data_IF_197041554243
#
_entry.id   IF_197041554243
#
_cell.length_a   1.000
_cell.length_b   1.000
_cell.length_c   1.000
_cell.angle_alpha   90.00
_cell.angle_beta   90.00
_cell.angle_gamma   90.00
#
_symmetry.space_group_name_H-M   'P 1'
#
loop_
_entity.id
_entity.type
_entity.pdbx_description
1 polymer ?
#
# COMPACT_ATOMS: atom_id res chain seq x y z
N UNK A 1 -21.36 -4.33 11.02
CA UNK A 1 -21.27 -2.78 10.72
C UNK A 1 -22.33 -2.54 9.63
N UNK A 2 -22.99 -1.19 9.63
CA UNK A 2 -24.04 -0.87 8.38
C UNK A 2 -23.20 -0.05 7.39
N UNK A 3 -23.22 -0.14 5.96
CA UNK A 3 -22.43 0.43 4.88
C UNK A 3 -23.34 1.90 5.55
N UNK A 4 -23.97 2.21 5.74
CA UNK A 4 -24.74 3.98 5.88
C UNK A 4 -24.24 4.03 6.89
N UNK A 5 -23.15 3.87 7.38
CA UNK A 5 -22.55 4.56 9.20
C UNK A 5 -20.92 5.12 8.63
N UNK A 6 -20.76 4.49 7.30
CA UNK A 6 -19.53 4.52 6.82
C UNK A 6 -18.98 5.51 5.68
N UNK A 7 -18.41 6.71 5.88
CA UNK A 7 -18.18 7.22 4.40
C UNK A 7 -17.00 6.29 3.33
N UNK A 8 -16.86 6.75 1.91
CA UNK A 8 -16.28 6.10 1.00
C UNK A 8 -15.45 7.11 0.39
N UNK A 9 -15.20 8.32 0.33
CA UNK A 9 -15.00 9.48 -0.06
C UNK A 9 -13.48 9.74 -1.06
N UNK A 10 -12.74 8.82 -0.40
CA UNK A 10 -11.29 8.50 -0.90
C UNK A 10 -11.57 7.65 -1.88
N UNK A 11 -12.44 6.46 -1.84
CA UNK A 11 -12.62 5.47 -2.92
C UNK A 11 -13.07 5.54 -4.27
N UNK A 12 -14.23 6.83 -3.48
CA UNK A 12 -15.25 6.99 -4.93
C UNK A 12 -14.14 8.43 -4.98
N UNK A 13 -13.93 9.38 -4.87
CA UNK A 13 -12.66 10.40 -5.69
C UNK A 13 -11.77 9.68 -6.93
N UNK A 14 -11.14 8.68 -5.98
CA UNK A 14 -10.00 8.06 -7.19
C UNK A 14 -10.26 7.28 -7.86
N UNK A 15 -11.49 6.31 -7.36
CA UNK A 15 -12.48 5.99 -8.83
C UNK A 15 -12.55 6.10 -9.83
N UNK A 16 -13.46 7.58 -9.93
CA UNK A 16 -14.48 8.81 -10.49
C UNK A 16 -13.15 9.59 -11.32
N UNK A 17 -11.90 9.88 -11.02
CA UNK A 17 -10.42 10.49 -11.23
C UNK A 17 -9.64 9.26 -12.44
N UNK A 18 -9.67 8.08 -12.24
CA UNK A 18 -9.62 6.99 -13.49
C UNK A 18 -10.07 6.49 -13.93
N UNK A 19 -11.78 6.16 -13.91
CA UNK A 19 -12.55 5.65 -14.95
C UNK A 19 -13.37 6.89 -15.24
N UNK A 20 -13.55 7.70 -14.69
CA UNK A 20 -14.16 9.10 -15.17
C UNK A 20 -15.73 8.86 -14.92
N UNK A 21 -16.23 7.99 -14.28
CA UNK A 21 -16.81 7.19 -13.60
C UNK A 21 -18.01 7.45 -12.12
N UNK A 22 -18.59 7.12 -12.16
CA UNK A 22 -19.14 7.40 -10.63
C UNK A 22 -18.71 5.78 -9.86
N UNK A 23 -18.32 5.75 -8.58
CA UNK A 23 -18.76 4.14 -8.01
C UNK A 23 -19.94 4.10 -7.25
N UNK A 24 -20.85 4.03 -7.38
CA UNK A 24 -22.30 3.68 -7.19
C UNK A 24 -23.09 2.44 -6.42
N UNK A 25 -23.64 2.25 -6.07
CA UNK A 25 -24.17 1.33 -4.88
C UNK A 25 -24.50 -0.28 -5.80
N UNK A 26 -24.04 0.13 -6.82
CA UNK A 26 -23.99 -1.91 -7.17
C UNK A 26 -22.08 -1.93 -7.56
N UNK A 27 -21.53 -1.22 -7.89
CA UNK A 27 -20.34 -1.81 -7.36
C UNK A 27 -19.63 -2.36 -5.90
N UNK A 28 -20.25 -1.93 -4.85
CA UNK A 28 -20.02 -1.95 -3.93
C UNK A 28 -20.50 -3.50 -3.29
N UNK A 29 -21.77 -3.71 -3.98
CA UNK A 29 -21.76 -5.48 -3.85
C UNK A 29 -21.30 -5.96 -5.00
N UNK A 30 -20.98 -5.96 -6.11
CA UNK A 30 -20.77 -6.41 -7.12
C UNK A 30 -18.52 -6.97 -6.91
N UNK A 31 -18.25 -5.95 -6.11
CA UNK A 31 -16.80 -5.69 -5.15
C UNK A 31 -16.83 -6.74 -4.14
N UNK A 32 -18.01 -7.03 -3.69
CA UNK A 32 -17.89 -7.37 -2.37
C UNK A 32 -17.10 -6.59 -1.12
N UNK A 33 -17.92 -5.87 -1.37
CA UNK A 33 -17.21 -4.78 -0.73
C UNK A 33 -18.78 -4.33 0.76
N UNK A 34 -19.62 -5.18 0.70
CA UNK A 34 -21.18 -5.34 1.20
C UNK A 34 -21.91 -6.32 0.91
N UNK A 35 -22.37 -7.14 1.55
CA UNK A 35 -23.69 -7.88 1.41
C UNK A 35 -24.38 -8.08 0.63
N UNK A 36 -25.36 -8.84 0.69
CA UNK A 36 -26.73 -8.90 0.46
C UNK A 36 -27.68 -8.13 1.49
N UNK A 37 -27.55 -8.26 2.75
CA UNK A 37 -28.15 -7.44 3.54
C UNK A 37 -27.71 -6.10 4.01
N UNK A 38 -26.40 -5.53 2.92
CA UNK A 38 -25.99 -4.17 3.50
C UNK A 38 -25.41 -4.04 4.55
N UNK A 39 -24.65 -5.20 5.06
CA UNK A 39 -23.77 -5.17 6.16
C UNK A 39 -22.53 -5.33 5.36
N UNK A 40 -21.26 -4.20 6.14
CA UNK A 40 -19.50 -4.42 5.46
C UNK A 40 -18.88 -5.39 5.65
N UNK A 41 -18.52 -5.75 4.50
CA UNK A 41 -17.69 -7.09 4.44
C UNK A 41 -16.15 -6.40 5.19
N UNK A 42 -15.52 -7.38 5.62
CA UNK A 42 -14.02 -7.12 6.17
C UNK A 42 -13.48 -6.33 5.12
N UNK A 43 -13.44 -6.56 3.54
CA UNK A 43 -12.75 -5.33 2.61
C UNK A 43 -13.36 -3.96 2.68
N UNK A 44 -14.72 -4.14 2.85
CA UNK A 44 -15.62 -2.88 2.97
C UNK A 44 -14.95 -2.21 3.68
N UNK A 45 -14.90 -2.87 5.07
CA UNK A 45 -14.30 -1.72 6.58
C UNK A 45 -13.16 -1.36 6.18
N UNK A 46 -12.05 -1.75 5.45
CA UNK A 46 -10.82 -1.75 5.01
C UNK A 46 -10.63 -0.59 3.80
N UNK A 47 -11.79 -0.20 3.05
CA UNK A 47 -12.09 0.73 2.02
C UNK A 47 -12.97 1.70 2.91
N UNK A 48 -13.21 1.56 4.08
CA UNK A 48 -13.64 2.98 4.72
C UNK A 48 -12.68 4.10 4.87
N UNK A 49 -13.35 5.67 4.74
CA UNK A 49 -12.35 6.61 4.84
C UNK A 49 -11.81 6.42 6.83
N UNK A 50 -12.83 5.91 7.47
CA UNK A 50 -12.08 6.02 8.70
C UNK A 50 -12.64 4.13 9.08
N UNK A 51 -11.55 4.08 8.59
CA UNK A 51 -11.26 2.41 9.00
C UNK A 51 -11.40 2.03 10.56
N UNK A 52 -12.26 1.11 11.30
CA UNK A 52 -12.27 1.23 12.36
C UNK A 52 -11.52 -0.63 12.92
N UNK A 53 -10.36 -1.44 11.80
CA UNK A 53 -9.58 -2.01 12.24
C UNK A 53 -8.31 -1.32 12.71
N UNK A 54 -8.28 -1.85 13.65
CA UNK A 54 -6.40 -1.40 14.03
C UNK A 54 -5.66 -1.74 13.36
N UNK A 55 -5.56 -2.57 12.94
CA UNK A 55 -4.46 -3.13 12.00
C UNK A 55 -4.28 -2.57 10.37
N UNK A 56 -5.40 -1.35 10.44
CA UNK A 56 -5.43 -0.45 9.19
C UNK A 56 -4.30 0.27 9.48
N UNK A 57 -2.80 0.32 9.22
CA UNK A 57 -2.15 1.13 9.57
C UNK A 57 -1.08 0.93 9.15
N UNK A 58 0.01 1.93 9.07
CA UNK A 58 1.32 2.14 8.36
C UNK A 58 2.40 2.77 9.50
N UNK A 59 3.49 2.22 9.50
CA UNK A 59 4.24 3.22 10.60
C UNK A 59 5.33 3.47 9.34
N UNK A 60 5.70 4.61 8.63
CA UNK A 60 7.02 5.17 8.21
C UNK A 60 7.86 5.69 9.14
N UNK A 61 9.48 5.63 9.04
CA UNK A 61 10.41 5.81 9.74
C UNK A 61 11.64 6.75 8.41
N UNK A 62 11.94 7.71 8.26
CA UNK A 62 13.04 7.96 7.60
C UNK A 62 14.37 8.07 8.56
N UNK A 63 15.18 6.87 9.42
CA UNK A 63 16.12 6.75 9.60
C UNK A 63 17.37 7.34 9.69
N UNK A 64 18.27 8.25 10.53
CA UNK A 64 19.36 9.15 9.89
C UNK A 64 20.98 8.09 10.32
N UNK A 65 20.68 7.70 8.71
CA UNK A 65 22.09 6.30 8.40
C UNK A 65 21.78 5.34 7.85
N UNK A 66 22.78 3.92 8.24
CA UNK A 66 22.17 2.99 7.64
C UNK A 66 21.50 2.20 8.34
N UNK A 67 21.58 2.10 10.06
CA UNK A 67 20.84 0.90 10.25
C UNK A 67 20.02 2.37 11.74
N UNK A 68 19.27 1.47 12.51
CA UNK A 68 17.94 2.49 13.40
C UNK A 68 18.61 2.60 14.91
N UNK A 69 19.82 2.15 14.75
CA UNK A 69 20.72 3.14 15.83
C UNK A 69 21.63 3.66 15.46
N UNK A 70 21.40 5.02 15.24
CA UNK A 70 22.59 5.80 14.49
C UNK A 70 22.99 6.88 15.27
N UNK A 71 22.78 6.81 16.27
CA UNK A 71 23.61 7.92 17.24
C UNK A 71 22.87 9.05 18.28
N UNK A 72 22.77 10.35 18.28
CA UNK A 72 22.04 11.11 18.92
C UNK A 72 20.50 11.23 18.52
N UNK A 73 20.25 11.53 17.28
CA UNK A 73 19.68 11.50 16.38
C UNK A 73 19.19 10.01 15.70
N UNK A 74 18.23 9.28 16.08
CA UNK A 74 17.89 8.48 15.74
C UNK A 74 17.02 8.29 14.34
N UNK A 75 15.86 9.26 14.00
CA UNK A 75 15.33 9.18 12.67
C UNK A 75 14.65 10.95 12.17
N UNK A 76 15.23 11.42 11.33
CA UNK A 76 14.99 12.42 10.52
C UNK A 76 13.15 12.38 10.55
N UNK A 77 12.66 11.52 10.07
CA UNK A 77 10.95 12.03 9.65
C UNK A 77 10.31 10.32 10.41
N UNK A 78 9.36 10.81 10.77
CA UNK A 78 8.47 9.55 11.51
C UNK A 78 7.15 9.70 10.68
N UNK A 79 5.69 8.72 10.40
CA UNK A 79 4.91 8.97 10.51
C UNK A 79 4.06 7.78 10.74
N UNK A 80 2.78 8.17 11.81
CA UNK A 80 2.37 7.22 11.82
C UNK A 80 0.53 7.25 11.23
N UNK A 81 0.39 6.32 10.00
CA UNK A 81 -0.84 6.25 9.26
C UNK A 81 -1.54 5.29 9.40
N UNK A 82 -3.04 6.15 9.74
CA UNK A 82 -4.04 5.48 9.89
C UNK A 82 -5.42 5.73 9.12
N UNK A 83 -6.28 4.77 8.74
CA UNK A 83 -7.51 5.15 7.72
C UNK A 83 -7.67 3.75 6.84
N UNK A 84 -8.66 3.90 6.46
CA UNK A 84 -9.00 3.13 5.03
C UNK A 84 -7.69 3.01 4.12
N UNK A 85 -7.77 2.22 3.26
CA UNK A 85 -6.62 1.82 2.78
C UNK A 85 -5.99 2.65 1.24
N UNK A 86 -6.57 3.32 0.92
CA UNK A 86 -6.65 4.52 -0.15
C UNK A 86 -5.54 5.85 0.39
N UNK A 87 -5.84 5.73 1.96
CA UNK A 87 -5.53 7.05 2.45
C UNK A 87 -3.98 6.35 3.25
N UNK A 88 -3.91 5.14 3.28
CA UNK A 88 -2.65 4.33 3.76
C UNK A 88 -1.94 4.26 2.39
N UNK A 89 -2.05 4.25 1.74
CA UNK A 89 -1.42 4.15 0.33
C UNK A 89 -0.66 5.59 -0.32
N UNK A 90 -1.93 6.67 -0.17
CA UNK A 90 -1.95 7.86 -0.98
C UNK A 90 -0.81 8.68 0.45
N UNK A 91 -1.16 8.69 1.47
CA UNK A 91 -0.22 9.05 2.36
C UNK A 91 1.09 8.54 3.19
N UNK A 92 1.36 7.37 2.39
CA UNK A 92 2.66 6.31 2.57
C UNK A 92 3.40 6.76 1.39
N UNK A 93 2.27 6.88 0.47
CA UNK A 93 3.32 7.50 -0.63
C UNK A 93 4.13 8.87 -0.86
N UNK A 94 3.34 9.82 -0.15
CA UNK A 94 3.26 11.02 0.02
C UNK A 94 4.59 11.32 1.03
N UNK A 95 4.77 10.69 2.21
CA UNK A 95 5.89 10.26 3.06
C UNK A 95 7.07 10.11 2.24
N UNK A 96 6.88 8.96 1.67
CA UNK A 96 8.44 8.68 0.73
C UNK A 96 8.67 9.65 -0.11
N UNK A 97 8.13 10.68 -1.09
CA UNK A 97 7.98 11.22 -1.79
C UNK A 97 8.93 13.10 -1.25
N UNK A 98 8.55 12.68 0.19
CA UNK A 98 9.17 14.27 0.45
C UNK A 98 10.49 13.90 1.58
N UNK A 99 10.83 12.29 1.75
CA UNK A 99 12.02 11.83 2.01
C UNK A 99 13.02 11.36 0.86
N UNK A 100 12.74 11.12 -0.20
CA UNK A 100 12.98 10.62 -1.72
C UNK A 100 13.92 11.65 -2.23
N UNK A 101 15.67 11.45 -2.02
CA UNK A 101 16.61 12.26 -2.51
C UNK A 101 16.85 12.20 -3.59
N UNK A 102 16.84 13.29 -4.47
CA UNK A 102 17.29 13.79 -5.38
C UNK A 102 18.59 13.41 -5.95
N UNK A 103 19.67 12.47 -6.65
CA UNK A 103 20.49 12.51 -6.86
C UNK A 103 20.93 13.01 -8.68
N UNK A 104 22.16 13.94 -8.61
CA UNK A 104 22.01 14.09 -9.73
C UNK A 104 23.82 14.40 -10.40
N UNK A 105 23.88 14.32 -11.93
CA UNK A 105 25.32 14.24 -12.12
C UNK A 105 25.39 14.99 -13.30
N UNK A 106 26.49 15.63 -13.71
CA UNK A 106 26.46 16.34 -14.89
C UNK A 106 26.79 15.92 -16.20
N UNK A 107 26.19 16.01 -17.13
CA UNK A 107 26.59 15.64 -18.89
C UNK A 107 27.28 16.98 -19.27
N UNK A 108 27.58 16.87 -20.35
CA UNK A 108 28.52 18.38 -20.97
C UNK A 108 27.32 19.37 -21.61
N UNK A 109 25.99 19.11 -21.69
CA UNK A 109 25.01 20.13 -22.27
C UNK A 109 24.13 20.09 -20.77
N UNK A 110 24.05 19.39 -20.29
CA UNK A 110 23.13 19.42 -19.02
C UNK A 110 23.32 18.94 -17.63
N UNK A 111 22.53 19.45 -16.85
CA UNK A 111 22.31 18.57 -15.00
C UNK A 111 21.62 17.10 -15.55
N UNK A 112 21.74 15.90 -15.41
CA UNK A 112 20.87 15.27 -15.06
C UNK A 112 20.30 14.41 -13.77
N UNK A 113 18.84 14.69 -13.12
CA UNK A 113 18.21 14.52 -11.62
C UNK A 113 17.56 13.11 -12.05
N UNK A 114 18.58 12.22 -10.94
CA UNK A 114 17.49 11.00 -10.55
C UNK A 114 16.86 10.60 -9.26
N UNK A 115 15.57 10.46 -8.94
CA UNK A 115 15.37 9.92 -7.86
C UNK A 115 16.05 8.48 -7.49
N UNK A 116 16.53 8.75 -5.79
CA UNK A 116 17.21 7.73 -5.95
C UNK A 116 16.34 6.67 -5.60
N UNK A 117 14.85 6.64 -5.57
CA UNK A 117 13.44 5.74 -5.59
C UNK A 117 12.77 5.61 -6.68
N UNK A 118 12.93 5.17 -7.84
CA UNK A 118 11.52 5.30 -8.78
C UNK A 118 10.48 5.29 -8.46
N UNK A 119 9.48 6.13 -8.43
CA UNK A 119 7.87 6.45 -7.25
C UNK A 119 7.63 5.15 -8.18
N UNK A 120 7.64 4.53 -9.51
CA UNK A 120 6.86 3.14 -9.84
C UNK A 120 6.84 2.20 -9.26
N UNK A 121 7.76 1.71 -9.13
CA UNK A 121 8.85 0.76 -7.94
C UNK A 121 8.02 0.85 -6.98
N UNK A 122 8.28 1.92 -6.22
CA UNK A 122 7.99 2.04 -4.99
C UNK A 122 6.40 2.02 -4.61
N UNK A 123 5.69 2.32 -5.49
CA UNK A 123 3.98 2.45 -5.61
C UNK A 123 3.41 0.92 -5.84
N UNK A 124 4.53 0.46 -6.88
CA UNK A 124 3.93 -1.23 -7.06
C UNK A 124 4.35 -2.20 -5.63
N UNK A 125 5.51 -1.79 -5.04
CA UNK A 125 5.86 -2.67 -3.73
C UNK A 125 4.85 -2.01 -2.41
N UNK A 126 4.46 -0.50 -2.21
CA UNK A 126 3.63 -0.63 -0.84
C UNK A 126 1.83 -0.89 -1.35
N UNK A 127 1.88 -0.71 -2.86
CA UNK A 127 0.23 -1.61 -3.10
C UNK A 127 0.50 -3.15 -2.88
N UNK A 128 1.48 -3.77 -3.21
CA UNK A 128 1.66 -4.95 -2.79
C UNK A 128 1.57 -5.23 -1.32
N UNK A 129 2.55 -4.32 -0.57
CA UNK A 129 2.44 -4.72 1.07
C UNK A 129 1.00 -4.56 1.80
N UNK A 130 0.11 -3.12 0.89
CA UNK A 130 -1.35 -3.45 1.13
C UNK A 130 -2.05 -4.81 1.16
N UNK A 131 -2.09 -4.77 -0.35
CA UNK A 131 -2.58 -5.81 -0.98
C UNK A 131 -2.61 -7.44 -0.27
N UNK A 132 -1.16 -7.56 -0.38
CA UNK A 132 -1.28 -8.93 0.18
C UNK A 132 -0.79 -9.55 2.26
N UNK A 133 -1.39 -8.08 2.68
CA UNK A 133 -1.15 -8.00 4.10
C UNK A 133 -1.82 -8.82 4.59
N UNK A 134 -1.41 -9.51 5.88
CA UNK A 134 -2.28 -10.61 6.33
C UNK A 134 -3.31 -9.67 7.71
N UNK A 135 -4.68 -9.60 7.10
CA UNK A 135 -5.26 -8.87 7.87
C UNK A 135 -5.80 -9.34 9.23
N UNK A 136 -5.35 -10.67 9.08
CA UNK A 136 -6.24 -11.24 10.42
C UNK A 136 -4.97 -11.54 11.78
N UNK A 137 -3.83 -11.17 11.63
CA UNK A 137 -2.47 -10.99 12.09
C UNK A 137 -2.58 -9.47 12.98
N UNK A 138 -3.20 -9.54 14.22
CA UNK A 138 -2.81 -8.00 14.89
C UNK A 138 -1.47 -8.08 15.73
N UNK A 139 -1.62 -6.60 15.85
CA UNK A 139 -0.15 -6.17 16.62
C UNK A 139 0.89 -6.26 16.00
N UNK A 140 0.85 -5.97 14.51
CA UNK A 140 1.86 -6.20 13.52
C UNK A 140 1.50 -5.38 12.72
N UNK A 141 2.13 -4.39 12.18
CA UNK A 141 2.13 -3.54 10.63
C UNK A 141 2.58 -3.66 9.52
N UNK A 142 1.81 -2.96 8.98
CA UNK A 142 2.96 -2.47 7.76
C UNK A 142 4.06 -1.23 8.08
N UNK A 143 5.01 -1.70 7.69
CA UNK A 143 6.49 -0.94 8.47
C UNK A 143 7.05 -0.59 6.55
N UNK A 144 7.59 1.23 6.85
CA UNK A 144 8.37 1.54 5.54
C UNK A 144 9.34 2.04 6.47
N UNK A 145 10.62 1.80 6.44
CA UNK A 145 11.81 1.77 6.66
C UNK A 145 13.28 2.74 5.29
N UNK A 146 12.45 3.55 5.84
CA UNK A 146 14.06 4.49 4.49
C UNK A 146 15.47 4.98 5.35
N UNK A 147 16.41 4.06 4.69
CA UNK A 147 17.54 4.52 5.13
C UNK A 147 18.95 4.93 4.27
N UNK A 148 19.73 5.83 4.42
CA UNK A 148 20.36 5.85 3.64
C UNK A 148 20.68 5.41 2.26
N UNK A 149 20.87 3.83 2.39
CA UNK A 149 21.57 3.21 1.35
C UNK A 149 20.46 2.11 0.84
N UNK A 150 19.26 2.26 1.20
CA UNK A 150 18.10 1.24 1.17
C UNK A 150 16.31 1.46 1.32
N UNK A 151 15.65 1.31 0.93
CA UNK A 151 14.29 1.18 1.55
C UNK A 151 13.52 -0.17 2.00
N UNK A 152 13.34 -0.59 3.16
CA UNK A 152 13.08 -1.79 3.26
C UNK A 152 11.30 -1.91 3.55
N UNK A 153 10.37 -2.04 3.31
CA UNK A 153 8.74 -2.59 3.26
C UNK A 153 8.63 -3.89 4.01
N UNK A 154 8.08 -4.11 5.15
CA UNK A 154 7.92 -4.88 5.84
C UNK A 154 6.21 -5.47 5.64
N UNK A 155 5.34 -6.02 5.24
CA UNK A 155 4.07 -6.36 5.24
C UNK A 155 4.12 -8.21 6.00
N UNK A 156 3.00 -8.10 7.41
CA UNK A 156 2.68 -8.77 8.18
C UNK A 156 1.74 -10.00 7.52
N UNK A 157 2.47 -11.29 7.37
CA UNK A 157 1.85 -12.57 6.92
C UNK A 157 3.48 -13.33 6.02
N UNK A 158 2.77 -14.47 6.04
CA UNK A 158 3.84 -15.76 5.30
C UNK A 158 3.34 -15.98 3.83
N UNK A 159 3.64 -17.04 3.24
CA UNK A 159 3.44 -17.05 1.68
C UNK A 159 1.93 -18.02 2.07
N UNK A 160 0.84 -17.28 1.36
CA UNK A 160 -0.47 -18.27 1.02
C UNK A 160 0.45 -19.97 1.01
N UNK A 161 -0.71 -20.42 1.66
CA UNK A 161 -0.41 -21.95 1.52
C UNK A 161 0.83 -22.33 2.59
N UNK A 162 1.27 -21.91 3.55
CA UNK A 162 2.65 -22.17 4.16
C UNK A 162 3.77 -22.39 3.15
N UNK A 163 3.96 -22.18 1.99
CA UNK A 163 5.43 -22.07 0.96
C UNK A 163 6.35 -21.93 1.53
N UNK A 164 7.31 -22.26 0.95
CA UNK A 164 8.70 -20.95 1.39
C UNK A 164 9.41 -20.50 -0.05
N UNK A 165 9.28 -19.54 -0.59
CA UNK A 165 9.68 -19.11 -1.57
C UNK A 165 11.37 -19.22 -2.20
N UNK A 166 11.89 -19.58 -0.78
CA UNK A 166 13.56 -20.45 -1.09
C UNK A 166 13.26 -21.66 -1.91
N UNK A 167 12.39 -22.43 -1.83
CA UNK A 167 12.00 -23.73 -1.78
C UNK A 167 11.11 -23.54 -3.58
N UNK A 168 10.95 -22.56 -3.88
CA UNK A 168 10.46 -22.42 -5.21
C UNK A 168 11.10 -21.66 -6.28
N UNK A 169 10.60 -22.66 -7.58
CA UNK A 169 11.40 -21.69 -8.67
C UNK A 169 10.57 -20.46 -9.15
N UNK A 170 10.91 -19.24 -9.31
CA UNK A 170 10.71 -18.23 -9.02
C UNK A 170 9.98 -17.88 -10.48
N UNK A 171 10.15 -18.82 -12.00
CA UNK A 171 9.09 -19.01 -13.04
C UNK A 171 7.83 -19.22 -12.59
N UNK A 172 7.74 -20.57 -11.45
CA UNK A 172 6.53 -21.28 -11.52
C UNK A 172 5.79 -20.72 -10.90
N UNK A 173 6.06 -19.68 -9.83
CA UNK A 173 5.42 -19.31 -9.04
C UNK A 173 4.04 -18.54 -9.41
N UNK A 174 3.05 -19.21 -9.13
CA UNK A 174 1.53 -18.41 -9.26
C UNK A 174 1.32 -17.77 -8.26
N UNK A 175 0.77 -16.90 -9.23
CA UNK A 175 0.06 -15.34 -8.56
C UNK A 175 -0.87 -15.47 -7.12
N UNK A 176 -0.77 -15.86 -6.46
CA UNK A 176 -1.58 -15.92 -5.35
C UNK A 176 -1.83 -15.08 -4.79
N UNK A 177 -3.17 -14.33 -4.66
CA UNK A 177 -4.05 -13.27 -4.12
C UNK A 177 -4.51 -13.69 -2.81
N UNK A 178 -3.37 -12.97 -1.86
CA UNK A 178 -4.22 -13.51 -0.23
C UNK A 178 -5.52 -12.49 -0.01
N UNK A 179 -5.25 -11.00 -0.59
CA UNK A 179 -7.29 -10.46 -0.37
C UNK A 179 -6.95 -10.04 -1.96
N UNK A 180 -8.29 -10.86 -2.86
CA UNK A 180 -8.34 -10.44 -4.11
C UNK A 180 -9.48 -9.41 -4.34
N UNK A 181 -10.55 -9.62 -3.64
CA UNK A 181 -11.31 -8.25 -3.28
C UNK A 181 -10.34 -6.78 -3.46
N UNK A 182 -9.03 -6.83 -2.55
CA UNK A 182 -8.74 -5.41 -2.38
C UNK A 182 -8.01 -5.29 -3.49
N UNK A 183 -6.80 -6.59 -3.71
CA UNK A 183 -6.35 -6.37 -5.30
C UNK A 183 -7.26 -6.09 -6.41
N UNK A 184 -8.77 -6.61 -6.57
CA UNK A 184 -9.14 -6.02 -7.59
C UNK A 184 -9.56 -4.36 -7.38
N UNK A 185 -10.06 -3.72 -6.31
CA UNK A 185 -10.13 -2.90 -6.77
C UNK A 185 -9.09 -2.02 -6.35
N UNK A 186 -8.12 -2.15 -6.40
CA UNK A 186 -6.11 -1.22 -6.74
C UNK A 186 -5.98 -1.38 -8.00
N UNK A 187 -6.92 -2.40 -8.82
CA UNK A 187 -7.12 -2.61 -9.85
C UNK A 187 -7.71 -1.70 -10.59
N UNK A 188 -8.91 -1.74 -10.04
CA UNK A 188 -10.28 -0.42 -10.45
C UNK A 188 -9.64 0.89 -10.21
N UNK A 189 -9.22 1.34 -9.39
CA UNK A 189 -8.79 2.56 -8.86
C UNK A 189 -7.45 3.07 -9.64
N UNK A 190 -6.57 2.13 -10.62
CA UNK A 190 -5.29 2.13 -11.21
C UNK A 190 -4.11 1.91 -10.95
N UNK A 191 -3.92 1.44 -9.59
CA UNK A 191 -3.01 1.21 -8.47
C UNK A 191 -1.96 0.25 -8.86
N UNK A 192 -3.34 -1.30 -9.64
CA UNK A 192 -2.20 -2.02 -9.78
C UNK A 192 -2.55 -2.53 -11.22
N UNK A 193 -1.88 -3.25 -11.87
CA UNK A 193 -1.92 -4.12 -12.82
C UNK A 193 -2.63 -5.49 -13.07
N UNK A 194 -3.70 -5.85 -13.28
CA UNK A 194 -4.87 -7.01 -13.50
C UNK A 194 -3.67 -8.45 -14.39
N UNK A 195 -2.66 -8.18 -14.58
CA UNK A 195 -2.22 -9.17 -15.29
C UNK A 195 -0.63 -8.81 -14.63
N UNK A 196 0.12 -9.87 -13.62
CA UNK A 196 1.15 -10.19 -13.72
C UNK A 196 2.35 -9.66 -14.72
N UNK A 197 2.88 -8.39 -14.70
CA UNK A 197 3.87 -8.36 -16.09
C UNK A 197 5.32 -7.67 -14.92
N UNK A 198 5.53 -8.22 -13.80
CA UNK A 198 6.45 -7.49 -13.29
C UNK A 198 8.15 -8.74 -13.53
#
# INVERSE_FOLDING_TARGET
>A
EMFEDYAFSKLRSRYYAWNGLSFDKKLYRSFGLVDNKGILTYAGLLMADECPLRQSRVFCTRWNGKTKAGGSIDALDSAEITGGLVTLLEDTMSFIRRNNRTLWYKEPMQRIEIPQYMERCVMEVVVNALAHRDYLIQGSEVHVDMYDDRMVIYSPGSMPEGRLIQTMNLEDIPSVRRNPVIADIFAQLGYMERKGSG
#
